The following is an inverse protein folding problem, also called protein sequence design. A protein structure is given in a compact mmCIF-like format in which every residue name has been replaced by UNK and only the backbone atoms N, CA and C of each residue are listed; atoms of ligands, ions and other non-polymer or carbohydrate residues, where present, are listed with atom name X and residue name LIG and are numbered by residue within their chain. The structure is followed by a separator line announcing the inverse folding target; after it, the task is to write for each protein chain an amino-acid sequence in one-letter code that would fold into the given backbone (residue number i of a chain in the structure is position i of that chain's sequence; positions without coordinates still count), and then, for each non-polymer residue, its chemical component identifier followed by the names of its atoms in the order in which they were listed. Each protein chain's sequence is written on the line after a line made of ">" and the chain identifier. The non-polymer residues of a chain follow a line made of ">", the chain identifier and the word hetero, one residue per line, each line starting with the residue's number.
data_IF_519975020982
#
_entry.id   IF_519975020982
#
_cell.length_a   1.000
_cell.length_b   1.000
_cell.length_c   1.000
_cell.angle_alpha   90.00
_cell.angle_beta   90.00
_cell.angle_gamma   90.00
#
_symmetry.space_group_name_H-M   'P 1'
#
loop_
_entity.id
_entity.type
_entity.pdbx_description
1 polymer ?
#
# COMPACT_ATOMS: atom_id res chain seq x y z
N UNK A 1 35.28 13.52 58.97
CA UNK A 1 35.88 13.76 57.74
C UNK A 1 36.09 12.32 57.26
N UNK A 2 35.85 12.48 55.81
CA UNK A 2 36.67 11.29 54.61
C UNK A 2 36.34 9.90 55.24
N UNK A 3 35.75 8.97 54.73
CA UNK A 3 35.67 8.57 52.85
C UNK A 3 35.27 7.15 52.56
N UNK A 4 34.09 7.29 51.62
CA UNK A 4 33.82 6.30 50.45
C UNK A 4 34.19 4.79 51.04
N UNK A 5 33.00 3.62 50.03
CA UNK A 5 32.83 3.05 48.96
C UNK A 5 31.40 2.40 48.66
N UNK A 6 30.48 2.34 48.33
CA UNK A 6 29.41 1.49 48.16
C UNK A 6 30.15 1.16 46.78
N UNK A 7 29.68 -0.08 46.48
CA UNK A 7 30.12 -1.11 45.09
C UNK A 7 29.10 -0.22 44.22
N UNK A 8 29.30 -0.09 43.29
CA UNK A 8 28.49 0.09 41.84
C UNK A 8 27.79 -0.99 41.44
N UNK A 9 27.22 -1.60 41.25
CA UNK A 9 26.79 -2.90 40.33
C UNK A 9 26.13 -2.11 39.68
N UNK A 10 26.01 -2.23 38.57
CA UNK A 10 25.73 -2.47 36.88
C UNK A 10 24.47 -1.39 36.58
N UNK A 11 24.33 -0.89 36.08
CA UNK A 11 22.89 -0.26 35.17
C UNK A 11 23.59 -0.61 33.75
N UNK A 12 22.60 -1.99 33.57
CA UNK A 12 22.56 -2.51 32.62
C UNK A 12 21.83 -1.72 31.40
N UNK A 13 22.65 -0.80 30.08
CA UNK A 13 21.99 -0.17 29.64
C UNK A 13 21.11 -0.93 28.30
N UNK A 14 20.53 -1.72 28.64
CA UNK A 14 19.69 -2.47 27.67
C UNK A 14 19.58 -1.67 26.47
N UNK A 15 20.27 -1.94 25.54
CA UNK A 15 19.44 -0.92 23.87
C UNK A 15 18.58 -1.60 23.59
N UNK A 16 18.06 -1.24 23.53
CA UNK A 16 16.42 -1.43 22.69
C UNK A 16 16.94 -0.83 21.09
N UNK A 17 17.60 -1.53 20.61
CA UNK A 17 17.52 -1.37 19.12
C UNK A 17 15.87 -1.61 18.84
N UNK A 18 14.91 -0.87 18.49
CA UNK A 18 14.07 -0.42 18.11
C UNK A 18 14.25 -0.64 16.14
N UNK A 19 14.54 -2.21 16.27
CA UNK A 19 14.23 -1.98 14.48
C UNK A 19 12.84 -1.52 13.88
N UNK A 20 12.97 0.15 13.84
CA UNK A 20 12.05 0.80 13.04
C UNK A 20 12.72 -0.13 11.53
N UNK A 21 11.62 -1.29 11.44
CA UNK A 21 11.55 -1.71 10.10
C UNK A 21 11.17 -0.52 9.03
N UNK A 22 12.14 -0.87 8.47
CA UNK A 22 12.33 0.09 6.97
C UNK A 22 11.24 -0.79 6.42
N UNK A 23 10.36 -0.24 6.68
CA UNK A 23 8.75 -1.00 5.60
C UNK A 23 9.52 -0.50 4.16
N UNK A 24 10.24 -0.94 3.49
CA UNK A 24 10.69 -0.98 2.06
C UNK A 24 9.30 -0.18 1.62
N UNK A 25 9.05 0.81 1.51
CA UNK A 25 7.61 1.14 1.18
C UNK A 25 7.31 0.44 -0.47
N UNK A 26 6.49 -0.31 -0.43
CA UNK A 26 6.51 -1.50 -1.66
C UNK A 26 5.70 -0.64 -2.39
N UNK A 27 5.06 -1.48 -3.76
CA UNK A 27 4.82 -0.74 -4.77
C UNK A 27 3.15 -1.09 -4.61
N UNK A 28 1.92 0.06 -5.10
CA UNK A 28 0.62 -0.53 -5.23
C UNK A 28 0.74 -1.00 -6.72
N UNK A 29 0.05 -2.19 -7.05
CA UNK A 29 0.08 -2.41 -8.36
C UNK A 29 -1.42 -2.59 -8.82
N UNK A 30 -1.57 -1.87 -9.71
CA UNK A 30 -2.82 -2.07 -10.62
C UNK A 30 -2.98 -3.09 -11.70
N UNK A 31 -3.85 -4.05 -11.62
CA UNK A 31 -4.11 -4.56 -13.07
C UNK A 31 -5.36 -4.60 -13.79
N UNK A 32 -5.54 -4.22 -15.05
CA UNK A 32 -6.63 -4.10 -15.56
C UNK A 32 -6.68 -4.96 -16.71
N UNK A 33 -7.41 -6.05 -16.87
CA UNK A 33 -7.59 -6.83 -17.79
C UNK A 33 -9.24 -6.78 -17.97
N UNK A 34 -9.46 -5.67 -18.35
CA UNK A 34 -10.66 -5.20 -19.23
C UNK A 34 -10.73 -4.41 -20.65
N UNK A 35 -11.56 -4.52 -21.59
CA UNK A 35 -11.54 -3.59 -22.55
C UNK A 35 -11.51 -2.44 -22.46
N UNK A 36 -11.60 -1.93 -21.24
CA UNK A 36 -11.86 0.01 -21.15
C UNK A 36 -10.41 -0.09 -20.61
N UNK A 37 -9.93 1.59 -20.70
CA UNK A 37 -9.16 1.83 -19.98
C UNK A 37 -10.30 2.52 -18.09
N UNK A 38 -9.34 2.54 -17.12
CA UNK A 38 -9.73 2.58 -15.80
C UNK A 38 -9.11 4.08 -15.46
N UNK A 39 -9.57 5.00 -14.45
CA UNK A 39 -9.20 5.83 -13.63
C UNK A 39 -9.33 5.20 -12.28
N UNK A 40 -8.06 4.77 -11.77
CA UNK A 40 -8.09 4.92 -10.26
C UNK A 40 -7.77 5.88 -9.08
N UNK A 41 -8.62 6.32 -8.58
CA UNK A 41 -8.85 7.63 -7.28
C UNK A 41 -8.44 7.31 -5.90
N UNK A 42 -7.22 7.25 -5.48
CA UNK A 42 -7.32 6.86 -4.20
C UNK A 42 -6.95 7.63 -3.36
N UNK A 43 -7.61 8.90 -3.46
CA UNK A 43 -7.66 9.68 -2.83
C UNK A 43 -6.59 11.19 -2.76
N UNK A 44 -5.68 10.38 -2.40
CA UNK A 44 -4.52 11.52 -2.36
C UNK A 44 -3.81 11.48 -3.84
N UNK A 45 -3.73 9.87 -4.36
CA UNK A 45 -3.47 10.37 -5.94
C UNK A 45 -4.46 9.41 -7.19
N UNK A 46 -4.25 9.92 -8.16
CA UNK A 46 -5.08 9.42 -9.43
C UNK A 46 -4.38 8.87 -10.37
N UNK A 47 -4.88 7.76 -11.28
CA UNK A 47 -3.57 7.01 -11.80
C UNK A 47 -4.61 6.38 -13.33
N UNK A 48 -4.69 6.67 -14.58
CA UNK A 48 -5.04 6.07 -15.47
C UNK A 48 -4.34 4.68 -16.10
N UNK A 49 -5.04 3.44 -15.66
CA UNK A 49 -4.53 2.26 -16.17
C UNK A 49 -5.22 1.78 -17.45
N UNK A 50 -4.35 1.92 -18.86
CA UNK A 50 -4.69 1.40 -19.86
C UNK A 50 -5.93 0.26 -20.07
N UNK A 51 -6.51 -0.14 -21.37
CA UNK A 51 -7.20 -1.40 -21.25
C UNK A 51 -6.15 -2.54 -21.51
N UNK A 52 -6.12 -3.67 -20.56
CA UNK A 52 -5.15 -5.00 -20.90
C UNK A 52 -3.66 -4.47 -20.35
N UNK A 53 -3.69 -3.56 -19.37
CA UNK A 53 -2.88 -2.85 -19.21
C UNK A 53 -2.33 -2.49 -17.40
N UNK A 54 -1.77 -2.39 -17.35
CA UNK A 54 -1.56 -2.29 -15.61
C UNK A 54 -0.68 -0.92 -15.10
N UNK A 55 -0.45 -0.52 -13.71
CA UNK A 55 0.18 0.73 -13.45
C UNK A 55 0.96 0.20 -12.41
N UNK A 56 1.80 1.03 -11.89
CA UNK A 56 2.65 0.38 -10.28
C UNK A 56 3.10 1.82 -10.24
N UNK A 57 2.61 2.22 -8.65
CA UNK A 57 2.97 3.26 -7.75
C UNK A 57 3.72 3.07 -6.93
N UNK A 58 5.38 3.60 -7.40
CA UNK A 58 6.53 3.16 -6.46
C UNK A 58 6.18 3.95 -5.20
N UNK A 59 6.88 3.29 -4.12
CA UNK A 59 6.53 4.04 -2.96
C UNK A 59 5.10 4.04 -2.10
N UNK A 60 4.21 3.90 -2.71
CA UNK A 60 2.99 4.10 -2.17
C UNK A 60 2.20 3.55 -0.82
N UNK A 61 2.57 3.90 0.19
CA UNK A 61 2.67 3.03 1.16
C UNK A 61 1.30 2.64 1.61
N UNK A 62 -0.26 3.37 2.31
CA UNK A 62 -1.71 2.72 1.91
C UNK A 62 -2.33 4.36 1.50
N UNK A 63 -3.83 3.69 0.56
CA UNK A 63 -4.63 5.21 0.43
C UNK A 63 -5.19 5.38 1.99
N UNK A 64 -5.61 7.27 2.31
CA UNK A 64 -6.33 7.74 2.67
C UNK A 64 -7.52 7.22 3.30
N UNK A 65 -8.27 6.24 2.51
CA UNK A 65 -9.27 6.17 2.37
C UNK A 65 -9.79 5.00 1.73
N UNK A 66 -11.24 5.58 1.20
CA UNK A 66 -11.61 4.37 0.10
C UNK A 66 -10.93 4.88 -1.33
N UNK A 67 -10.84 3.42 -2.03
CA UNK A 67 -10.32 3.95 -3.75
C UNK A 67 -11.53 4.09 -4.34
N UNK A 68 -11.93 4.65 -5.01
CA UNK A 68 -12.35 4.71 -6.96
C UNK A 68 -11.95 4.27 -7.42
N UNK A 69 -12.37 3.41 -8.92
CA UNK A 69 -12.17 2.87 -9.58
C UNK A 69 -13.35 3.09 -10.71
N UNK A 70 -13.19 3.88 -11.62
CA UNK A 70 -13.43 4.70 -12.64
C UNK A 70 -13.60 3.68 -14.26
N UNK A 71 -14.63 3.59 -14.56
CA UNK A 71 -14.60 2.54 -16.41
C UNK A 71 -14.60 4.23 -17.00
N UNK A 72 -14.05 4.31 -17.99
CA UNK A 72 -14.07 4.94 -19.33
C UNK A 72 -15.23 4.40 -20.74
N UNK A 73 -15.73 2.65 -19.89
CA UNK A 73 -17.20 2.62 -20.94
C UNK A 73 -17.84 3.84 -20.96
N UNK A 74 -19.18 3.66 -21.84
CA UNK A 74 -19.94 4.69 -22.43
C UNK A 74 -21.01 4.39 -20.99
N UNK A 75 -20.68 4.12 -19.97
CA UNK A 75 -22.01 3.70 -19.18
C UNK A 75 -21.03 4.94 -18.06
N UNK A 76 -20.04 4.73 -17.83
CA UNK A 76 -19.12 5.23 -16.77
C UNK A 76 -18.85 4.13 -15.64
N UNK A 77 -19.26 3.37 -15.68
CA UNK A 77 -19.35 2.63 -14.28
C UNK A 77 -18.01 2.56 -13.54
N UNK A 78 -19.05 3.37 -11.79
CA UNK A 78 -17.72 3.34 -10.72
C UNK A 78 -18.06 2.52 -9.89
N UNK A 79 -16.95 1.59 -9.40
CA UNK A 79 -16.89 1.13 -8.19
C UNK A 79 -15.56 1.48 -6.92
N UNK A 80 -16.64 1.57 -5.91
CA UNK A 80 -15.75 2.31 -4.19
C UNK A 80 -14.96 1.23 -4.25
N UNK A 81 -13.98 0.98 -4.22
CA UNK A 81 -13.13 -0.25 -2.40
C UNK A 81 -13.18 0.50 -1.32
N UNK A 82 -13.76 -0.04 -0.38
CA UNK A 82 -13.72 0.00 1.05
C UNK A 82 -12.39 0.12 1.35
N UNK A 83 -11.39 1.57 1.89
CA UNK A 83 -10.21 1.51 2.17
C UNK A 83 -9.57 2.16 3.34
N UNK A 84 -8.58 1.74 4.01
CA UNK A 84 -7.53 1.94 3.21
C UNK A 84 -7.12 0.25 2.12
N UNK A 85 -6.17 0.97 1.03
CA UNK A 85 -5.56 0.10 0.60
C UNK A 85 -3.90 0.26 0.44
N UNK A 86 -3.29 -1.00 0.53
CA UNK A 86 -1.81 -1.15 0.72
C UNK A 86 -1.40 -1.47 -0.50
N UNK A 87 0.20 -1.56 0.09
CA UNK A 87 1.19 -1.96 -0.89
C UNK A 87 1.66 -3.23 -0.84
N UNK A 88 1.27 -4.05 0.40
CA UNK A 88 0.95 -5.39 0.04
C UNK A 88 -0.30 -5.96 -0.66
N UNK A 89 -0.92 -5.08 -1.44
CA UNK A 89 -2.26 -5.61 -1.61
C UNK A 89 -2.32 -5.12 -3.15
N UNK A 90 -3.31 -5.51 -4.11
CA UNK A 90 -3.37 -5.51 -6.06
C UNK A 90 -4.69 -4.66 -5.78
N UNK A 91 -4.60 -4.01 -6.65
CA UNK A 91 -6.59 -3.81 -6.97
C UNK A 91 -6.25 -4.21 -8.53
N UNK A 92 -7.10 -5.13 -9.13
CA UNK A 92 -7.55 -5.68 -10.48
C UNK A 92 -8.90 -5.45 -10.44
N UNK A 93 -8.84 -4.95 -11.89
CA UNK A 93 -10.14 -5.10 -12.50
C UNK A 93 -10.26 -5.91 -13.73
N UNK A 94 -11.23 -7.04 -13.64
CA UNK A 94 -11.14 -8.78 -14.60
C UNK A 94 -11.62 -7.74 -15.57
N UNK A 95 -11.79 -8.90 -16.67
CA UNK A 95 -12.21 -9.40 -17.84
C UNK A 95 -13.77 -8.55 -18.38
N UNK A 96 -14.50 -8.73 -17.13
CA UNK A 96 -15.91 -8.58 -17.41
C UNK A 96 -15.86 -6.79 -16.17
N UNK A 97 -14.70 -6.26 -16.16
CA UNK A 97 -15.32 -4.95 -15.46
C UNK A 97 -14.95 -5.11 -13.63
N UNK A 98 -14.90 -6.26 -13.02
CA UNK A 98 -15.20 -6.29 -11.81
C UNK A 98 -13.78 -6.17 -11.19
N UNK A 99 -13.84 -5.27 -9.72
CA UNK A 99 -12.93 -4.53 -9.23
C UNK A 99 -12.77 -5.18 -7.81
N UNK A 100 -11.87 -5.92 -8.09
CA UNK A 100 -10.90 -6.63 -6.42
C UNK A 100 -10.08 -6.09 -5.99
N UNK A 101 -9.98 -6.77 -4.68
CA UNK A 101 -8.62 -6.24 -3.77
C UNK A 101 -8.14 -7.63 -3.57
N UNK A 102 -6.90 -8.01 -3.96
CA UNK A 102 -6.08 -9.25 -3.99
C UNK A 102 -4.41 -8.66 -2.77
N UNK A 103 -4.04 -9.88 -2.36
CA UNK A 103 -2.59 -9.99 -2.09
C UNK A 103 -1.54 -9.42 -3.16
N UNK A 104 -0.54 -9.00 -2.41
CA UNK A 104 0.27 -8.60 -3.64
C UNK A 104 1.11 -10.09 -3.49
N UNK A 105 1.77 -10.55 -4.64
CA UNK A 105 2.36 -11.83 -4.32
C UNK A 105 3.63 -11.53 -3.90
N UNK A 106 4.33 -11.72 -3.19
CA UNK A 106 5.49 -11.62 -2.52
C UNK A 106 6.12 -12.55 -2.91
N UNK A 107 7.15 -12.52 -4.06
CA UNK A 107 8.60 -13.11 -3.98
C UNK A 107 9.34 -13.07 -2.47
N UNK A 108 9.30 -14.27 -1.91
CA UNK A 108 9.56 -14.12 -0.31
C UNK A 108 11.76 -14.71 -0.79
#
# INVERSE_FOLDING_TARGET
>A
MTTTRRRAAGVGLGLVLLTTACSESGGLTISNESPDSVTVRLGDEEVVVPSMGGALLHRYGCSPGDVAVISASASGDSTMLEGPVCSDQQIVVDRAGHVTVAPEATDG
#
